data_IF_894996038853
#
_entry.id   IF_894996038853
#
_cell.length_a   1.000
_cell.length_b   1.000
_cell.length_c   1.000
_cell.angle_alpha   90.00
_cell.angle_beta   90.00
_cell.angle_gamma   90.00
#
_symmetry.space_group_name_H-M   'P 1'
#
loop_
_entity.id
_entity.type
_entity.pdbx_description
1 polymer ?
#
# COMPACT_ATOMS: atom_id res chain seq x y z
N UNK A 1 -41.58 31.72 -3.40
CA UNK A 1 -40.80 31.61 -4.22
C UNK A 1 -39.53 31.39 -3.33
N UNK A 2 -39.31 32.09 -1.99
CA UNK A 2 -38.39 31.08 -1.13
C UNK A 2 -37.83 30.00 -0.84
N UNK A 3 -39.07 29.29 -0.46
CA UNK A 3 -38.98 27.53 -0.26
C UNK A 3 -38.32 26.35 -1.35
N UNK A 4 -39.18 26.72 -2.80
CA UNK A 4 -38.44 25.97 -4.07
C UNK A 4 -36.85 26.76 -3.85
N UNK A 5 -36.35 27.37 -3.82
CA UNK A 5 -35.22 28.03 -4.25
C UNK A 5 -34.22 27.52 -3.16
N UNK A 6 -34.51 27.50 -1.88
CA UNK A 6 -34.19 26.18 -0.41
C UNK A 6 -33.94 24.67 -0.85
N UNK A 7 -35.03 24.21 -1.14
CA UNK A 7 -35.33 22.60 -1.83
C UNK A 7 -33.97 22.42 -2.61
N UNK A 8 -34.13 23.62 -3.81
CA UNK A 8 -33.26 23.41 -5.05
C UNK A 8 -31.61 23.40 -4.15
N UNK A 9 -31.45 24.35 -3.40
CA UNK A 9 -30.25 24.15 -3.16
C UNK A 9 -29.50 23.05 -2.43
N UNK A 10 -30.43 22.68 -1.32
CA UNK A 10 -30.21 21.31 -0.23
C UNK A 10 -30.08 20.26 -1.33
N UNK A 11 -30.79 20.01 -2.37
CA UNK A 11 -31.24 19.07 -3.40
C UNK A 11 -29.11 19.18 -4.22
N UNK A 12 -28.77 20.02 -4.58
CA UNK A 12 -27.68 19.42 -5.15
C UNK A 12 -26.31 19.82 -4.02
N UNK A 13 -26.39 20.40 -3.14
CA UNK A 13 -25.28 20.03 -1.61
C UNK A 13 -25.33 18.50 -1.80
N UNK A 14 -26.76 17.48 -1.68
CA UNK A 14 -26.94 16.55 -1.61
C UNK A 14 -26.61 15.66 -2.67
N UNK A 15 -26.71 16.02 -3.51
CA UNK A 15 -26.29 15.43 -5.07
C UNK A 15 -24.52 15.89 -4.90
N UNK A 16 -23.85 16.66 -4.70
CA UNK A 16 -22.63 16.66 -4.62
C UNK A 16 -21.81 16.22 -3.60
N UNK A 17 -22.22 16.02 -2.32
CA UNK A 17 -22.28 15.14 -1.10
C UNK A 17 -22.00 13.70 -1.86
N UNK A 18 -22.80 13.22 -2.25
CA UNK A 18 -22.68 11.97 -2.83
C UNK A 18 -22.11 11.30 -3.87
N UNK A 19 -21.17 12.25 -4.69
CA UNK A 19 -20.92 12.12 -5.51
C UNK A 19 -18.97 11.51 -4.91
N UNK A 20 -18.90 13.12 -3.58
CA UNK A 20 -17.81 12.32 -3.35
C UNK A 20 -17.56 11.04 -2.59
N UNK A 21 -18.88 11.29 -1.93
CA UNK A 21 -18.50 10.22 -0.90
C UNK A 21 -18.86 8.27 -1.95
N UNK A 22 -18.92 8.52 -3.56
CA UNK A 22 -18.87 7.06 -4.21
C UNK A 22 -17.78 7.07 -4.49
N UNK A 23 -16.52 8.17 -4.68
CA UNK A 23 -15.57 7.31 -4.86
C UNK A 23 -14.83 6.82 -3.51
N UNK A 24 -14.90 7.51 -2.25
CA UNK A 24 -14.42 6.48 -0.80
C UNK A 24 -15.18 4.90 -0.93
N UNK A 25 -16.51 4.54 -1.76
CA UNK A 25 -16.99 3.31 -1.49
C UNK A 25 -16.65 2.90 -2.58
N UNK A 26 -16.29 3.26 -3.61
CA UNK A 26 -15.53 2.35 -4.89
C UNK A 26 -14.45 1.94 -4.49
N UNK A 27 -13.32 2.32 -3.62
CA UNK A 27 -12.48 2.09 -2.70
C UNK A 27 -12.30 1.12 -1.82
N UNK A 28 -13.14 1.58 -1.06
CA UNK A 28 -14.11 0.73 -0.15
C UNK A 28 -13.82 -1.03 -0.25
N UNK A 29 -15.20 -0.69 -1.38
CA UNK A 29 -15.56 -1.96 -1.93
C UNK A 29 -14.06 -2.76 -2.51
N UNK A 30 -13.40 -2.26 -3.39
CA UNK A 30 -12.43 -2.92 -3.76
C UNK A 30 -11.10 -3.35 -1.99
N UNK A 31 -11.27 -2.56 -1.08
CA UNK A 31 -10.26 -3.57 0.05
C UNK A 31 -11.18 -4.56 0.54
N UNK A 32 -12.33 -4.41 1.02
CA UNK A 32 -13.15 -5.39 1.71
C UNK A 32 -13.44 -6.31 0.68
N UNK A 33 -13.35 -6.49 -0.30
CA UNK A 33 -13.53 -7.58 -1.38
C UNK A 33 -11.89 -8.36 -1.78
N UNK A 34 -11.13 -7.57 -1.32
CA UNK A 34 -9.31 -8.21 -0.64
C UNK A 34 -9.86 -8.98 0.43
N UNK A 35 -10.06 -8.43 1.43
CA UNK A 35 -10.17 -8.86 2.58
C UNK A 35 -10.94 -9.91 3.12
N UNK A 36 -12.83 -10.04 2.46
CA UNK A 36 -12.91 -11.18 2.08
C UNK A 36 -12.54 -12.35 1.72
N UNK A 37 -12.09 -12.15 0.89
CA UNK A 37 -11.31 -13.11 -0.19
C UNK A 37 -9.95 -14.06 0.61
N UNK A 38 -9.49 -13.42 1.69
CA UNK A 38 -8.42 -13.70 2.11
C UNK A 38 -9.25 -14.29 3.81
N UNK A 39 -9.69 -13.84 3.91
CA UNK A 39 -10.45 -14.62 5.44
C UNK A 39 -11.64 -15.35 4.86
N UNK A 40 -11.99 -15.59 3.96
CA UNK A 40 -12.78 -16.82 3.15
C UNK A 40 -12.05 -17.86 2.67
N UNK A 41 -11.11 -17.66 2.30
CA UNK A 41 -9.68 -18.58 1.55
C UNK A 41 -8.66 -19.38 2.74
N UNK A 42 -8.98 -18.68 3.77
CA UNK A 42 -7.86 -18.79 4.49
C UNK A 42 -6.12 -18.84 3.90
N UNK A 43 -5.77 -18.11 3.01
CA UNK A 43 -4.84 -17.87 2.13
C UNK A 43 -4.45 -16.58 2.03
N UNK A 44 -3.38 -16.56 1.61
CA UNK A 44 -3.14 -14.75 0.51
C UNK A 44 -3.94 -15.64 -0.97
N UNK A 45 -4.73 -14.27 -1.29
CA UNK A 45 -4.81 -14.10 -2.68
C UNK A 45 -4.17 -14.13 -3.88
N UNK A 46 -2.73 -13.44 -3.56
CA UNK A 46 -1.78 -13.43 -3.95
C UNK A 46 -0.52 -14.14 -3.35
N UNK A 47 0.06 -14.79 -3.39
CA UNK A 47 1.34 -15.43 -2.25
C UNK A 47 2.35 -14.44 -2.17
N UNK A 48 2.56 -14.08 -0.83
CA UNK A 48 3.12 -13.72 -0.08
C UNK A 48 5.19 -13.40 -1.30
N UNK A 49 5.16 -14.44 -1.53
CA UNK A 49 7.10 -14.41 -2.48
C UNK A 49 6.32 -13.45 -3.88
N UNK A 50 5.17 -13.74 -4.30
CA UNK A 50 5.14 -12.57 -5.67
C UNK A 50 4.79 -11.67 -4.85
N UNK A 51 4.07 -10.89 -3.97
CA UNK A 51 4.28 -9.39 -3.38
C UNK A 51 5.60 -8.84 -3.23
N UNK A 52 6.55 -10.10 -2.55
CA UNK A 52 7.71 -9.73 -2.44
C UNK A 52 8.40 -9.65 -3.36
N UNK A 53 8.81 -10.44 -4.67
CA UNK A 53 9.19 -10.15 -5.91
C UNK A 53 8.59 -8.72 -6.62
N UNK A 54 7.75 -8.25 -6.50
CA UNK A 54 6.74 -7.24 -7.17
C UNK A 54 7.63 -6.40 -6.49
N UNK A 55 7.58 -6.11 -4.95
CA UNK A 55 8.34 -4.89 -4.63
C UNK A 55 9.81 -4.78 -4.18
N UNK A 56 10.23 -6.14 -4.78
CA UNK A 56 11.77 -6.16 -4.78
C UNK A 56 12.52 -5.20 -6.01
N UNK A 57 11.05 -6.11 -7.01
CA UNK A 57 11.55 -5.65 -8.86
C UNK A 57 11.59 -4.05 -8.86
N UNK A 58 10.80 -3.75 -7.86
CA UNK A 58 10.48 -1.95 -7.97
C UNK A 58 11.26 -1.28 -7.02
N UNK A 59 11.71 -2.12 -6.19
CA UNK A 59 12.36 -1.19 -4.72
C UNK A 59 14.45 -1.20 -5.99
N UNK A 60 14.59 -1.87 -6.57
CA UNK A 60 15.82 -2.26 -7.35
C UNK A 60 15.93 -2.46 -8.29
N UNK A 61 16.15 -1.46 -9.14
CA UNK A 61 16.67 -0.87 -10.54
C UNK A 61 17.53 -0.34 -10.49
N UNK A 62 18.24 -0.63 -11.87
CA UNK A 62 19.82 -0.07 -12.14
C UNK A 62 20.23 1.18 -11.78
N UNK A 63 21.05 2.03 -11.03
CA UNK A 63 21.21 3.51 -10.43
C UNK A 63 21.20 4.34 -11.69
N UNK A 64 21.81 4.04 -12.97
CA UNK A 64 21.70 4.42 -14.02
C UNK A 64 20.54 4.83 -15.03
N UNK A 65 19.45 4.10 -14.14
CA UNK A 65 18.14 4.38 -14.74
C UNK A 65 17.07 5.25 -14.07
N UNK A 66 17.82 6.02 -12.85
CA UNK A 66 17.10 6.74 -11.99
C UNK A 66 17.73 8.52 -12.07
N UNK A 67 17.03 9.40 -12.24
CA UNK A 67 17.13 10.60 -12.66
C UNK A 67 18.26 11.26 -10.89
N UNK A 68 19.38 11.68 -11.22
CA UNK A 68 19.77 12.28 -10.19
C UNK A 68 19.45 12.53 -8.81
N UNK A 69 18.22 13.77 -9.41
CA UNK A 69 17.74 14.18 -8.37
C UNK A 69 16.93 12.88 -7.52
N UNK A 70 16.59 12.04 -8.16
CA UNK A 70 15.45 10.95 -7.43
C UNK A 70 16.36 10.03 -6.60
N UNK A 71 17.70 9.35 -6.95
CA UNK A 71 18.43 9.09 -6.23
C UNK A 71 18.65 8.72 -5.07
N UNK A 72 18.16 9.90 -3.81
CA UNK A 72 18.06 10.19 -2.79
C UNK A 72 17.25 9.57 -1.61
N UNK A 73 16.02 9.80 -2.90
CA UNK A 73 14.51 8.94 -2.69
C UNK A 73 14.85 7.19 -2.77
N UNK A 74 15.59 7.07 -3.86
CA UNK A 74 15.14 5.63 -4.35
C UNK A 74 16.49 5.11 -3.15
N UNK A 75 17.38 5.74 -2.44
CA UNK A 75 18.25 4.74 -1.77
C UNK A 75 17.34 5.18 -0.20
N UNK A 76 17.11 5.59 -0.03
CA UNK A 76 16.00 5.82 1.52
C UNK A 76 15.31 4.47 1.22
N UNK A 77 14.36 4.82 0.09
CA UNK A 77 13.40 3.76 0.17
C UNK A 77 14.17 2.19 0.22
N UNK A 78 14.88 2.15 -0.36
CA UNK A 78 16.25 0.52 -0.27
C UNK A 78 16.68 0.15 1.60
N UNK A 79 16.75 1.53 1.88
CA UNK A 79 16.79 1.44 3.56
C UNK A 79 15.93 1.02 3.66
N UNK A 80 14.70 1.42 4.04
CA UNK A 80 13.61 1.46 4.58
C UNK A 80 13.33 -0.33 4.35
N UNK A 81 13.35 -0.67 3.20
CA UNK A 81 12.50 -2.30 2.84
C UNK A 81 13.83 -3.01 3.49
N UNK A 82 14.86 -2.76 3.81
CA UNK A 82 15.91 -3.55 4.49
C UNK A 82 16.27 -3.45 6.12
N UNK A 83 15.90 -2.24 6.26
CA UNK A 83 16.02 -1.63 7.71
C UNK A 83 15.42 -2.55 8.90
N UNK A 84 16.32 -3.32 9.61
CA UNK A 84 15.85 -3.83 10.83
C UNK A 84 15.69 -5.33 10.63
N UNK A 85 15.66 -5.83 8.96
CA UNK A 85 15.22 -7.13 8.76
C UNK A 85 16.48 -8.25 8.81
N UNK A 86 16.07 -9.49 8.90
CA UNK A 86 16.77 -10.95 9.30
C UNK A 86 17.23 -10.83 8.11
N UNK A 87 17.68 -10.75 6.65
CA UNK A 87 17.75 -10.29 5.41
C UNK A 87 19.52 -10.33 5.55
N UNK A 88 20.74 -11.34 4.91
CA UNK A 88 21.74 -11.33 5.52
C UNK A 88 22.49 -10.17 4.11
N UNK A 89 22.04 -9.64 3.82
CA UNK A 89 23.12 -8.48 3.20
C UNK A 89 22.34 -7.07 3.27
N UNK A 90 23.15 -6.63 3.73
CA UNK A 90 23.29 -5.01 4.57
C UNK A 90 23.45 -4.36 2.75
N UNK A 91 22.58 -3.35 3.78
CA UNK A 91 22.16 -1.68 2.15
C UNK A 91 23.37 -1.78 1.08
N UNK A 92 24.98 -1.73 2.32
CA UNK A 92 25.80 -0.86 1.51
C UNK A 92 26.13 -2.33 0.25
N UNK A 93 26.22 -3.67 0.74
CA UNK A 93 26.33 -4.84 -0.04
C UNK A 93 25.30 -4.71 -0.99
N UNK A 94 24.09 -4.27 -1.34
CA UNK A 94 23.48 -4.45 -1.95
C UNK A 94 23.39 -3.11 -2.95
N UNK A 95 23.76 -1.98 -2.55
CA UNK A 95 24.32 -0.95 -3.45
C UNK A 95 25.07 -1.17 -4.83
N UNK A 96 26.39 -3.04 -4.69
CA UNK A 96 27.17 -2.84 -5.36
C UNK A 96 26.71 -4.63 -5.95
N UNK A 97 25.69 -4.95 -6.47
CA UNK A 97 25.29 -5.99 -6.71
C UNK A 97 24.41 -5.84 -8.18
N UNK A 98 24.52 -6.57 -8.61
CA UNK A 98 23.24 -5.89 -10.14
C UNK A 98 21.81 -6.34 -8.96
N UNK A 99 20.87 -5.52 -9.99
CA UNK A 99 19.15 -5.35 -9.11
C UNK A 99 18.88 -6.59 -9.33
N UNK A 100 18.81 -7.36 -10.43
CA UNK A 100 17.87 -8.64 -10.74
C UNK A 100 18.76 -9.86 -9.57
N UNK A 101 20.11 -9.72 -9.11
CA UNK A 101 20.49 -10.52 -8.54
C UNK A 101 19.86 -10.76 -6.76
N UNK A 102 20.17 -8.90 -6.03
CA UNK A 102 18.81 -8.63 -5.14
C UNK A 102 17.94 -9.40 -5.19
N UNK A 103 16.95 -9.04 -6.13
CA UNK A 103 15.91 -9.71 -6.05
C UNK A 103 15.57 -10.73 -5.88
N UNK A 104 16.52 -11.65 -6.38
CA UNK A 104 16.25 -13.43 -6.58
C UNK A 104 17.44 -13.93 -5.32
N UNK A 105 18.05 -12.84 -4.66
CA UNK A 105 18.68 -13.15 -3.52
C UNK A 105 17.66 -13.10 -2.24
N UNK A 106 17.03 -12.01 -2.37
CA UNK A 106 15.87 -12.00 -1.42
C UNK A 106 14.37 -12.72 -1.35
N UNK A 107 14.19 -12.90 -2.87
CA UNK A 107 13.07 -14.38 -2.91
C UNK A 107 13.58 -15.58 -2.51
N UNK A 108 14.68 -16.08 -2.60
CA UNK A 108 15.23 -17.04 -2.35
C UNK A 108 15.68 -16.75 -0.73
N UNK A 109 16.17 -16.57 -0.28
CA UNK A 109 16.18 -16.00 1.05
C UNK A 109 14.84 -15.97 1.79
N UNK A 110 14.01 -15.64 1.65
CA UNK A 110 12.34 -15.80 2.46
C UNK A 110 12.23 -17.20 2.40
N UNK A 111 12.02 -17.46 1.00
CA UNK A 111 11.72 -19.04 0.61
C UNK A 111 12.06 -20.24 1.47
N UNK A 112 13.49 -19.77 1.86
CA UNK A 112 14.19 -20.61 2.31
C UNK A 112 14.07 -20.70 4.19
N UNK A 113 13.49 -19.07 4.37
CA UNK A 113 13.04 -19.44 5.63
C UNK A 113 12.00 -19.74 6.25
N UNK A 114 11.06 -19.76 5.21
CA UNK A 114 10.01 -20.28 5.36
C UNK A 114 9.62 -21.42 5.44
N UNK A 115 10.43 -22.10 4.64
CA UNK A 115 10.45 -23.52 4.85
C UNK A 115 10.65 -24.08 6.05
N UNK A 116 11.16 -23.30 6.89
CA UNK A 116 11.72 -24.02 8.31
C UNK A 116 10.40 -24.25 9.41
N UNK A 117 9.54 -23.84 8.69
CA UNK A 117 8.38 -23.64 9.56
C UNK A 117 7.11 -25.10 8.45
N UNK A 118 6.12 -25.56 9.41
CA UNK A 118 4.93 -25.67 8.69
C UNK A 118 3.99 -24.75 7.87
N UNK A 119 3.75 -25.51 6.49
CA UNK A 119 3.27 -24.64 5.71
C UNK A 119 2.17 -23.79 5.83
N UNK A 120 1.23 -24.57 6.69
CA UNK A 120 0.06 -23.85 7.34
C UNK A 120 0.32 -22.73 8.21
N UNK A 121 1.14 -22.74 9.31
CA UNK A 121 1.54 -22.07 10.36
C UNK A 121 2.04 -20.68 9.44
N UNK A 122 3.03 -20.73 8.63
CA UNK A 122 3.78 -19.42 8.05
C UNK A 122 2.09 -18.99 7.13
N UNK A 123 1.71 -19.63 6.23
CA UNK A 123 0.68 -18.74 6.04
C UNK A 123 -0.69 -18.11 6.91
N UNK A 124 -0.60 -18.45 8.05
CA UNK A 124 -1.30 -18.26 8.90
C UNK A 124 -1.40 -16.99 9.38
N UNK A 125 0.16 -16.81 9.51
CA UNK A 125 1.11 -15.66 10.36
C UNK A 125 0.88 -14.47 9.11
N UNK A 126 1.59 -15.03 7.74
CA UNK A 126 1.44 -13.88 7.20
C UNK A 126 0.46 -13.43 6.40
N UNK A 127 -0.74 -14.25 6.24
CA UNK A 127 -1.94 -13.57 6.50
C UNK A 127 -2.51 -12.37 7.77
N UNK A 128 -2.15 -12.77 8.73
CA UNK A 128 -2.35 -11.84 9.61
C UNK A 128 -2.02 -10.81 9.75
N UNK A 129 -0.45 -10.76 9.26
CA UNK A 129 0.44 -9.37 9.13
C UNK A 129 0.01 -8.57 7.94
N UNK A 130 -0.60 -9.50 6.79
CA UNK A 130 -1.06 -8.64 5.85
C UNK A 130 -3.00 -8.05 6.48
N UNK A 131 -3.71 -8.79 6.77
CA UNK A 131 -4.99 -8.37 7.35
C UNK A 131 -4.55 -6.73 7.95
N UNK A 132 -3.46 -7.18 9.35
CA UNK A 132 -3.42 -5.55 9.81
C UNK A 132 -2.68 -4.75 9.34
N UNK A 133 -1.81 -4.54 8.76
CA UNK A 133 -1.12 -3.77 7.80
C UNK A 133 -2.16 -2.95 7.08
N UNK A 134 -2.91 -3.80 6.46
CA UNK A 134 -4.52 -3.29 5.21
C UNK A 134 -5.35 -2.40 6.25
N UNK A 135 -5.49 -2.54 7.49
CA UNK A 135 -6.92 -2.27 7.97
C UNK A 135 -5.89 -1.35 8.61
N UNK A 136 -4.77 -1.11 9.14
CA UNK A 136 -4.32 -0.02 9.34
C UNK A 136 -4.23 1.28 8.39
N UNK A 137 -3.59 0.78 7.45
CA UNK A 137 -3.62 2.03 6.43
C UNK A 137 -4.58 2.13 5.74
N UNK A 138 -5.30 1.74 5.54
CA UNK A 138 -6.76 1.61 5.10
C UNK A 138 -7.17 3.08 6.12
N UNK A 139 -7.30 2.99 7.46
CA UNK A 139 -7.37 3.97 8.00
C UNK A 139 -6.94 5.42 7.69
N UNK A 140 -5.45 5.38 8.16
CA UNK A 140 -4.78 6.30 7.02
C UNK A 140 -5.10 6.95 6.05
N UNK A 141 -5.34 5.84 4.56
CA UNK A 141 -5.88 6.50 3.21
C UNK A 141 -7.44 7.48 4.06
N UNK A 142 -8.35 6.60 4.40
CA UNK A 142 -9.62 7.62 4.56
C UNK A 142 -9.44 9.01 5.06
N UNK A 143 -8.25 9.08 6.10
CA UNK A 143 -7.84 10.35 6.51
C UNK A 143 -7.58 11.02 6.05
N UNK A 144 -6.19 10.99 5.09
CA UNK A 144 -5.83 11.29 3.91
C UNK A 144 -6.72 12.06 2.45
N UNK A 145 -7.88 11.08 2.34
CA UNK A 145 -8.88 11.18 1.47
C UNK A 145 -10.04 12.81 2.12
N UNK A 146 -10.19 12.66 3.43
CA UNK A 146 -10.75 13.59 4.29
C UNK A 146 -9.97 15.04 4.23
N UNK A 147 -8.80 15.20 4.13
CA UNK A 147 -7.93 16.39 3.86
C UNK A 147 -7.82 17.01 2.61
N UNK A 148 -7.75 15.67 1.62
CA UNK A 148 -7.98 16.51 0.07
C UNK A 148 -9.23 16.95 -0.21
N UNK A 149 -10.65 16.20 0.60
CA UNK A 149 -11.66 16.79 0.31
C UNK A 149 -11.77 18.42 0.61
N UNK A 150 -11.42 18.67 1.86
CA UNK A 150 -11.51 19.98 2.69
C UNK A 150 -10.21 20.72 2.05
N UNK A 151 -8.93 20.03 1.47
CA UNK A 151 -8.36 20.94 0.63
C UNK A 151 -8.38 21.59 -0.83
N UNK A 152 -8.89 20.90 -1.18
CA UNK A 152 -9.74 20.78 -2.74
C UNK A 152 -11.14 22.13 -2.96
N UNK A 153 -11.81 22.01 -1.53
CA UNK A 153 -12.81 23.31 -1.69
C UNK A 153 -11.78 24.25 -1.23
N UNK A 154 -10.72 24.23 -0.39
CA UNK A 154 -9.87 25.52 -0.47
C UNK A 154 -9.26 26.18 -1.54
N UNK A 155 -8.79 25.14 -2.55
CA UNK A 155 -8.36 25.49 -4.14
C UNK A 155 -9.50 25.62 -4.83
N UNK A 156 -10.75 25.40 -4.77
CA UNK A 156 -11.50 25.80 -5.86
C UNK A 156 -12.11 27.22 -6.42
N UNK A 157 -11.10 27.96 -5.90
CA UNK A 157 -11.27 29.45 -6.67
C UNK A 157 -10.46 29.31 -7.58
N UNK A 158 -10.22 28.17 -8.59
CA UNK A 158 -9.93 28.05 -10.07
C UNK A 158 -11.01 27.62 -10.75
N UNK A 159 -10.38 27.33 -12.31
CA UNK A 159 -11.03 27.10 -13.36
C UNK A 159 -11.38 25.56 -13.12
N UNK A 160 -10.82 24.88 -12.38
CA UNK A 160 -11.40 23.50 -12.72
C UNK A 160 -12.76 22.95 -11.52
N UNK A 161 -13.32 22.02 -11.95
CA UNK A 161 -14.21 21.36 -11.22
C UNK A 161 -13.92 20.71 -9.61
N UNK A 162 -14.22 20.48 -8.70
CA UNK A 162 -14.03 20.25 -7.69
C UNK A 162 -14.08 18.45 -7.51
N UNK A 163 -14.56 18.19 -8.38
CA UNK A 163 -15.56 16.84 -7.82
C UNK A 163 -14.28 16.06 -8.69
N UNK A 164 -13.85 16.54 -10.01
CA UNK A 164 -13.10 15.84 -10.88
C UNK A 164 -11.86 16.05 -10.25
N UNK A 165 -10.86 17.08 -9.91
CA UNK A 165 -9.99 17.22 -9.06
C UNK A 165 -9.98 16.12 -7.97
N UNK A 166 -10.95 16.27 -7.33
CA UNK A 166 -11.01 14.87 -5.93
C UNK A 166 -10.93 13.50 -6.78
N UNK A 167 -11.66 13.34 -7.44
CA UNK A 167 -11.81 11.84 -8.42
C UNK A 167 -10.27 11.86 -8.86
N UNK A 168 -9.58 12.93 -9.54
CA UNK A 168 -8.58 12.17 -9.88
C UNK A 168 -7.05 12.12 -9.17
N UNK A 169 -7.16 13.37 -7.93
CA UNK A 169 -6.36 13.01 -6.62
C UNK A 169 -6.36 11.51 -6.22
N UNK A 170 -8.14 11.52 -5.54
CA UNK A 170 -8.09 10.73 -4.86
C UNK A 170 -8.06 9.05 -5.47
N UNK A 171 -7.79 8.76 -6.86
CA UNK A 171 -6.79 7.87 -7.41
C UNK A 171 -5.74 7.65 -7.20
N UNK A 172 -4.78 8.66 -6.75
CA UNK A 172 -3.37 8.54 -7.12
C UNK A 172 -3.14 8.35 -5.30
N UNK A 173 -4.23 8.94 -5.06
CA UNK A 173 -3.66 8.32 -3.23
C UNK A 173 -4.13 7.07 -3.13
N UNK A 174 -5.55 6.42 -3.71
CA UNK A 174 -5.29 5.19 -3.25
C UNK A 174 -4.64 4.15 -4.06
N UNK A 175 -3.80 4.49 -5.33
CA UNK A 175 -2.34 3.86 -6.01
C UNK A 175 -1.25 3.96 -4.81
N UNK A 176 -0.75 5.04 -4.01
CA UNK A 176 0.08 4.90 -3.50
C UNK A 176 -0.62 4.28 -1.72
N UNK A 177 -1.61 3.88 -1.52
CA UNK A 177 -2.43 3.54 -0.53
C UNK A 177 -1.86 2.04 -0.94
N UNK A 178 -2.14 1.16 -1.95
CA UNK A 178 -2.21 0.35 -2.52
C UNK A 178 -0.42 -0.22 -2.62
N UNK A 179 0.57 0.69 -3.08
CA UNK A 179 1.91 0.56 -2.92
C UNK A 179 2.17 0.49 -1.54
N UNK A 180 2.08 1.42 -1.10
CA UNK A 180 2.67 1.49 0.19
C UNK A 180 2.66 0.57 1.37
N UNK A 181 0.94 -0.48 0.86
CA UNK A 181 0.69 -1.79 2.18
C UNK A 181 1.75 -2.69 1.37
N UNK A 182 1.64 -2.77 0.20
CA UNK A 182 2.34 -4.00 -0.39
C UNK A 182 4.02 -4.08 0.11
N UNK A 183 4.38 -2.68 0.00
CA UNK A 183 5.87 -2.44 0.74
C UNK A 183 5.97 -2.56 2.07
N UNK A 184 5.16 -2.52 2.94
CA UNK A 184 5.18 -2.75 4.17
C UNK A 184 5.16 -3.89 4.96
N UNK A 185 3.94 -4.55 3.96
CA UNK A 185 4.27 -6.16 4.03
C UNK A 185 5.42 -6.80 3.37
N UNK A 186 5.63 -6.31 2.46
CA UNK A 186 7.49 -6.91 2.26
C UNK A 186 8.27 -7.03 3.19
N UNK A 187 9.01 -5.86 3.41
CA UNK A 187 9.45 -5.29 4.86
C UNK A 187 8.91 -6.33 6.34
N UNK A 188 7.94 -6.22 6.51
CA UNK A 188 7.56 -7.25 7.58
C UNK A 188 7.86 -8.60 7.12
N UNK A 189 7.84 -9.16 5.96
CA UNK A 189 8.09 -10.86 5.31
C UNK A 189 9.73 -10.79 5.75
N UNK A 190 10.38 -9.72 5.25
CA UNK A 190 11.67 -9.72 5.61
C UNK A 190 12.14 -9.75 7.03
N UNK A 191 11.16 -9.03 7.85
CA UNK A 191 11.43 -8.91 9.17
C UNK A 191 11.44 -9.96 10.18
N UNK A 192 10.04 -10.68 9.44
CA UNK A 192 9.47 -11.76 10.34
C UNK A 192 10.05 -12.58 11.28
N UNK A 193 9.57 -13.08 12.48
CA UNK A 193 10.60 -13.98 13.43
C UNK A 193 9.37 -14.99 13.64
N UNK A 194 9.26 -15.64 12.84
CA UNK A 194 8.13 -17.02 13.59
C UNK A 194 8.31 -17.54 14.44
N UNK A 195 9.60 -18.05 15.13
CA UNK A 195 10.24 -18.77 16.56
C UNK A 195 9.15 -17.78 17.33
N UNK A 196 9.27 -16.50 16.99
CA UNK A 196 9.38 -15.30 18.77
C UNK A 196 7.70 -15.31 18.96
N UNK A 197 6.71 -15.79 17.48
CA UNK A 197 5.27 -15.87 17.36
C UNK A 197 4.63 -16.75 17.97
N UNK A 198 5.53 -17.86 17.95
CA UNK A 198 4.85 -19.20 18.49
C UNK A 198 5.42 -19.61 19.64
N UNK A 199 5.74 -19.22 20.39
CA UNK A 199 6.15 -19.09 21.80
C UNK A 199 5.49 -17.90 22.82
N UNK A 200 4.34 -17.33 22.30
CA UNK A 200 3.73 -16.52 22.93
C UNK A 200 2.49 -16.44 22.61
#
# INVERSE_FOLDING_TARGET
>A
MHKKRLEGANYDIRKDLLSYDEVIDLQRKMVYKERDLLLERNKLGVSSEKILREVAEYSFIHPSDIPEEELEIYYSRQKELLGGTKFPISFDQVTLMDPREVVEEIVSWHKKERNKFPAETIAAIEREVYLNLMDQMWVMHLDAMVQLREGIHLRAYGQQDPLVMYQKEGAQLFEKFQADYHFYFAHALLELDPDGLIQG
#
